data_IF_007422980924
#
_entry.id   IF_007422980924
#
_cell.length_a   1.000
_cell.length_b   1.000
_cell.length_c   1.000
_cell.angle_alpha   90.00
_cell.angle_beta   90.00
_cell.angle_gamma   90.00
#
_symmetry.space_group_name_H-M   'P 1'
#
loop_
_entity.id
_entity.type
_entity.pdbx_description
1 polymer ?
#
# COMPACT_ATOMS: atom_id res chain seq x y z
N UNK A 1 9.58 8.23 20.26
CA UNK A 1 8.62 7.51 19.82
C UNK A 1 7.74 7.32 18.53
N UNK A 2 8.18 6.29 18.13
CA UNK A 2 8.01 5.59 16.41
C UNK A 2 7.43 6.83 15.61
N UNK A 3 7.79 7.13 14.05
CA UNK A 3 7.31 8.21 13.70
C UNK A 3 6.23 7.19 13.15
N UNK A 4 4.58 8.65 13.06
CA UNK A 4 3.45 8.08 12.80
C UNK A 4 3.08 7.63 10.94
N UNK A 5 3.34 6.46 10.89
CA UNK A 5 3.09 5.89 9.37
C UNK A 5 1.50 6.54 9.05
N UNK A 6 0.44 6.51 10.12
CA UNK A 6 -0.82 6.68 9.59
C UNK A 6 -1.12 7.63 8.54
N UNK A 7 -0.85 8.93 8.39
CA UNK A 7 -0.88 9.59 7.56
C UNK A 7 -0.48 9.08 6.42
N UNK A 8 0.49 8.38 5.62
CA UNK A 8 0.86 8.22 4.65
C UNK A 8 -0.07 6.53 4.05
N UNK A 9 -0.45 5.80 5.37
CA UNK A 9 -1.07 5.04 5.27
C UNK A 9 -2.37 4.94 4.59
N UNK A 10 -2.86 5.77 5.58
CA UNK A 10 -4.41 6.47 5.03
C UNK A 10 -4.37 7.32 3.73
N UNK A 11 -4.08 8.28 3.47
CA UNK A 11 -3.25 8.96 2.04
C UNK A 11 -3.17 7.98 0.99
N UNK A 12 -2.43 6.40 1.44
CA UNK A 12 -2.05 5.40 0.08
C UNK A 12 -3.60 4.87 -0.04
N UNK A 13 -4.12 4.35 0.38
CA UNK A 13 -5.17 3.65 0.77
C UNK A 13 -6.34 4.56 -0.20
N UNK A 14 -6.51 5.46 0.43
CA UNK A 14 -7.51 6.71 -0.27
C UNK A 14 -7.38 6.62 -1.36
N UNK A 15 -5.61 6.81 -2.23
CA UNK A 15 -5.75 6.93 -3.26
C UNK A 15 -6.19 5.98 -4.21
N UNK A 16 -5.57 4.49 -3.53
CA UNK A 16 -6.32 3.43 -4.23
C UNK A 16 -7.66 3.14 -4.53
N UNK A 17 -8.36 3.38 -3.30
CA UNK A 17 -9.70 3.31 -3.49
C UNK A 17 -10.40 4.50 -4.28
N UNK A 18 -9.84 5.24 -4.56
CA UNK A 18 -10.33 6.65 -5.74
C UNK A 18 -10.24 6.03 -6.81
N UNK A 19 -8.87 5.85 -7.45
CA UNK A 19 -8.25 5.20 -8.62
C UNK A 19 -9.16 3.86 -8.83
N UNK A 20 -9.55 2.73 -7.97
CA UNK A 20 -9.88 1.14 -7.93
C UNK A 20 -11.41 1.11 -7.65
N UNK A 21 -12.49 1.99 -7.65
CA UNK A 21 -13.40 2.07 -6.96
C UNK A 21 -14.17 0.62 -6.37
N UNK A 22 -14.36 -0.25 -5.47
CA UNK A 22 -14.72 -0.86 -5.30
C UNK A 22 -16.19 -0.80 -6.04
N UNK A 23 -17.18 -2.28 -5.73
CA UNK A 23 -18.51 -2.37 -6.18
C UNK A 23 -19.70 -1.72 -5.23
N UNK A 24 -20.76 -1.41 -5.86
CA UNK A 24 -21.83 -0.77 -4.44
C UNK A 24 -21.61 -1.52 -3.39
N UNK A 25 -22.33 -1.20 -1.73
CA UNK A 25 -22.30 -1.16 -0.89
C UNK A 25 -21.38 -1.21 0.06
N UNK A 26 -22.23 -0.67 1.27
CA UNK A 26 -21.57 -0.68 2.53
C UNK A 26 -20.49 -2.26 3.11
N UNK A 27 -20.54 -2.95 2.99
CA UNK A 27 -20.19 -4.18 2.88
C UNK A 27 -18.06 -4.16 1.91
N UNK A 28 -18.87 -3.91 0.98
CA UNK A 28 -17.76 -4.05 -0.26
C UNK A 28 -16.97 -2.80 0.01
N UNK A 29 -17.06 -1.76 0.62
CA UNK A 29 -16.52 -0.49 0.95
C UNK A 29 -15.79 -0.62 1.66
N UNK A 30 -16.27 -1.36 3.15
CA UNK A 30 -16.08 -1.73 4.58
C UNK A 30 -14.29 -2.37 4.04
N UNK A 31 -15.05 -3.81 3.47
CA UNK A 31 -13.73 -4.64 3.08
C UNK A 31 -12.79 -4.23 2.27
N UNK A 32 -12.74 -3.37 1.16
CA UNK A 32 -12.16 -2.84 0.45
C UNK A 32 -11.15 -1.73 0.87
N UNK A 33 -11.70 -0.93 2.32
CA UNK A 33 -11.43 -0.13 2.61
C UNK A 33 -9.99 -0.89 3.75
N UNK A 34 -10.28 -2.11 4.85
CA UNK A 34 -9.82 -2.65 5.35
C UNK A 34 -8.62 -3.49 4.43
N UNK A 35 -8.30 -3.69 3.49
CA UNK A 35 -7.36 -4.72 1.94
C UNK A 35 -6.52 -3.45 2.16
N UNK A 36 -6.92 -2.20 1.30
CA UNK A 36 -6.09 -1.04 1.01
C UNK A 36 -5.13 -0.39 2.14
N UNK A 37 -5.83 -0.63 3.13
CA UNK A 37 -4.64 0.11 4.72
C UNK A 37 -4.15 -1.32 4.54
N UNK A 38 -4.10 -2.19 4.73
CA UNK A 38 -3.70 -3.57 5.05
C UNK A 38 -2.17 -3.69 3.93
N UNK A 39 -2.33 -3.56 3.13
CA UNK A 39 -1.64 -3.30 1.77
C UNK A 39 -0.44 -2.09 2.12
N UNK A 40 -1.48 -0.92 2.15
CA UNK A 40 -0.50 0.09 2.37
C UNK A 40 0.55 0.10 3.50
N UNK A 41 -0.48 -0.28 4.94
CA UNK A 41 0.66 -0.64 6.06
C UNK A 41 1.82 -1.34 5.60
N UNK A 42 1.85 -2.60 5.07
CA UNK A 42 2.77 -3.61 4.71
C UNK A 42 4.05 -2.58 4.08
N UNK A 43 3.22 -2.09 2.88
CA UNK A 43 4.39 -1.22 1.89
C UNK A 43 5.05 0.22 2.77
N UNK A 44 3.98 0.57 3.72
CA UNK A 44 5.15 1.57 4.28
C UNK A 44 6.10 1.42 5.55
N UNK A 45 5.94 -0.12 5.94
CA UNK A 45 6.14 -0.70 7.28
C UNK A 45 7.92 -1.36 6.27
N UNK A 46 8.07 -1.42 5.21
CA UNK A 46 9.00 -1.59 4.38
C UNK A 46 9.75 -0.94 4.08
N UNK A 47 8.99 0.10 3.96
CA UNK A 47 10.05 1.07 2.61
C UNK A 47 10.33 2.24 4.00
N UNK A 48 9.94 2.11 5.26
CA UNK A 48 10.15 3.76 6.54
C UNK A 48 10.59 2.41 7.59
N UNK A 49 11.51 1.73 7.56
CA UNK A 49 12.22 0.34 8.53
C UNK A 49 12.73 0.77 9.55
N UNK A 50 12.68 1.72 9.86
CA UNK A 50 13.15 2.93 11.15
C UNK A 50 12.25 3.87 11.83
N UNK A 51 12.73 4.31 13.29
CA UNK A 51 12.06 5.36 13.24
C UNK A 51 12.63 6.52 12.78
N UNK A 52 13.89 6.85 12.48
CA UNK A 52 14.72 7.72 11.65
C UNK A 52 14.17 7.76 9.98
N UNK A 53 13.67 6.89 9.68
CA UNK A 53 12.97 7.32 8.20
C UNK A 53 11.48 7.83 8.62
N UNK A 54 10.84 7.27 9.34
CA UNK A 54 9.49 7.95 9.56
C UNK A 54 9.82 9.77 9.81
N UNK A 55 10.55 10.28 10.55
CA UNK A 55 11.23 11.18 11.06
C UNK A 55 11.19 12.30 9.71
N UNK A 56 12.36 11.45 8.84
CA UNK A 56 12.62 12.31 7.73
C UNK A 56 11.67 12.23 6.34
N UNK A 57 10.37 10.97 6.84
CA UNK A 57 9.37 11.54 6.19
C UNK A 57 8.17 12.54 6.26
N UNK A 58 8.60 12.91 7.51
CA UNK A 58 7.61 14.01 8.32
C UNK A 58 8.48 15.27 7.97
N UNK A 59 9.92 15.19 7.76
CA UNK A 59 10.21 16.45 7.82
C UNK A 59 10.64 16.60 5.91
N UNK A 60 10.56 16.22 4.74
CA UNK A 60 10.45 16.22 3.40
C UNK A 60 9.37 15.53 3.02
N UNK A 61 8.17 14.94 3.56
CA UNK A 61 6.93 14.77 3.26
C UNK A 61 7.05 13.29 2.26
N UNK A 62 6.30 12.82 1.62
CA UNK A 62 6.15 11.52 0.75
C UNK A 62 6.25 11.92 -0.54
N UNK A 63 6.34 13.02 -0.76
CA UNK A 63 6.24 13.40 -2.52
C UNK A 63 5.02 13.53 -3.22
N UNK A 64 3.57 13.13 -2.71
CA UNK A 64 2.43 13.72 -2.90
C UNK A 64 2.40 12.60 -4.59
N UNK A 65 0.54 13.26 -4.96
CA UNK A 65 0.02 12.22 -6.13
C UNK A 65 -0.20 12.69 -7.40
N UNK A 66 0.77 13.08 -7.81
CA UNK A 66 0.81 14.28 -9.40
C UNK A 66 1.16 13.23 -10.08
N UNK A 67 2.44 12.30 -9.97
CA UNK A 67 2.65 11.36 -11.44
C UNK A 67 1.32 10.46 -11.16
N UNK A 68 0.92 9.54 -10.13
CA UNK A 68 0.18 8.91 -9.88
C UNK A 68 -1.71 9.49 -10.69
N UNK A 69 -1.64 10.48 -10.49
CA UNK A 69 -2.60 10.76 -11.15
C UNK A 69 -2.80 11.31 -12.11
N UNK A 70 -1.56 11.60 -13.14
CA UNK A 70 -1.57 11.60 -14.16
C UNK A 70 -1.35 10.63 -15.31
N UNK A 71 -1.06 9.28 -14.18
CA UNK A 71 -1.18 8.26 -14.97
C UNK A 71 -2.61 7.09 -14.76
N UNK A 72 -3.13 7.67 -13.91
CA UNK A 72 -4.66 7.01 -14.16
C UNK A 72 -5.53 7.71 -14.61
N UNK A 73 -4.99 9.05 -15.09
CA UNK A 73 -6.14 10.34 -15.59
C UNK A 73 -7.15 10.56 -14.76
N UNK A 74 -6.86 10.48 -13.47
CA UNK A 74 -7.57 10.93 -12.64
C UNK A 74 -6.83 12.64 -11.74
N UNK A 75 -7.72 13.06 -12.75
CA UNK A 75 -7.65 14.81 -12.95
C UNK A 75 -8.10 15.12 -11.22
N UNK A 76 -6.94 15.74 -10.46
CA UNK A 76 -7.38 16.19 -8.90
C UNK A 76 -8.19 17.74 -9.18
N UNK A 77 -9.62 17.15 -8.30
CA UNK A 77 -10.80 17.94 -7.80
C UNK A 77 -10.56 18.58 -6.89
N UNK A 78 -10.45 19.76 -6.52
CA UNK A 78 -9.93 21.06 -6.27
C UNK A 78 -9.97 21.73 -4.65
N UNK A 79 -11.19 21.03 -4.16
CA UNK A 79 -11.88 21.20 -2.82
C UNK A 79 -10.86 20.00 -1.83
N UNK A 80 -10.36 19.03 -2.26
CA UNK A 80 -9.76 17.92 -0.95
C UNK A 80 -8.43 17.96 -1.24
N UNK A 81 -7.41 18.37 -1.41
CA UNK A 81 -6.05 18.11 -1.88
C UNK A 81 -5.17 17.71 -1.24
N UNK A 82 -5.54 17.87 0.36
CA UNK A 82 -4.35 18.09 1.65
C UNK A 82 -3.40 16.59 1.64
N UNK A 83 -4.49 15.41 1.81
CA UNK A 83 -4.69 14.24 1.47
C UNK A 83 -3.74 13.63 0.30
N UNK A 84 -3.37 14.52 -0.58
CA UNK A 84 -2.75 14.28 -1.81
C UNK A 84 -0.97 14.41 -1.23
N UNK A 85 -0.77 15.30 -0.95
CA UNK A 85 0.51 15.60 -0.30
C UNK A 85 1.17 14.54 0.80
N UNK A 86 -0.07 13.52 1.19
CA UNK A 86 0.50 12.64 2.24
C UNK A 86 0.32 10.99 1.13
N UNK A 87 0.81 11.05 0.05
CA UNK A 87 0.63 9.82 -0.87
C UNK A 87 2.06 10.02 -1.26
N UNK A 88 2.27 8.68 -0.81
CA UNK A 88 3.75 8.15 -1.16
C UNK A 88 3.45 7.51 -2.84
N UNK A 89 4.36 7.48 -3.46
CA UNK A 89 4.07 6.79 -5.21
C UNK A 89 4.77 5.37 -4.66
N UNK A 90 5.61 5.13 -4.22
CA UNK A 90 6.35 4.17 -3.60
C UNK A 90 5.86 3.29 -2.47
N UNK A 91 5.06 3.85 -1.64
CA UNK A 91 4.11 3.24 -0.88
C UNK A 91 2.94 2.33 -1.96
N UNK A 92 2.39 4.02 -2.21
CA UNK A 92 0.87 3.25 -3.45
C UNK A 92 1.22 2.17 -4.23
N UNK A 93 2.46 2.09 -5.26
CA UNK A 93 2.80 1.38 -6.03
C UNK A 93 3.29 -0.37 -5.56
N UNK A 94 3.86 -0.02 -4.36
CA UNK A 94 4.27 -1.47 -3.37
C UNK A 94 2.90 -2.19 -3.22
N UNK A 95 1.63 -1.12 -2.73
CA UNK A 95 0.83 -1.56 -2.06
C UNK A 95 -0.54 -2.47 -3.02
N UNK A 96 -0.65 -1.91 -4.23
CA UNK A 96 -0.71 -2.35 -5.88
C UNK A 96 -0.51 -3.91 -5.86
N UNK A 97 0.72 -3.72 -5.58
CA UNK A 97 1.56 -4.67 -5.86
C UNK A 97 1.70 -6.13 -4.96
N UNK A 98 0.98 -5.86 -3.28
CA UNK A 98 0.48 -6.61 -2.80
C UNK A 98 -0.36 -7.04 -2.41
N UNK A 99 -1.31 -5.98 -3.03
CA UNK A 99 -3.38 -6.10 -3.15
C UNK A 99 -3.05 -6.91 -4.15
N UNK A 100 -2.71 -7.20 -5.88
CA UNK A 100 -2.74 -8.09 -6.79
C UNK A 100 -2.39 -9.52 -6.49
N UNK A 101 -1.20 -9.61 -5.94
CA UNK A 101 -0.33 -11.07 -5.60
C UNK A 101 -0.70 -11.47 -4.00
N UNK A 102 -1.42 -12.12 -3.82
CA UNK A 102 -1.38 -12.61 -2.11
C UNK A 102 -0.26 -13.17 -1.65
N UNK A 103 0.57 -13.80 -2.79
CA UNK A 103 1.85 -14.68 -2.23
C UNK A 103 2.87 -13.67 -1.77
N UNK A 104 3.02 -12.70 -2.69
CA UNK A 104 3.57 -11.29 -2.55
C UNK A 104 3.60 -10.52 -1.13
N UNK A 105 2.34 -10.62 -0.70
CA UNK A 105 1.85 -10.15 0.45
C UNK A 105 2.35 -10.76 1.37
N UNK A 106 2.03 -12.31 1.80
CA UNK A 106 2.76 -13.25 2.73
C UNK A 106 4.49 -13.04 2.75
N UNK A 107 5.27 -12.96 1.82
CA UNK A 107 6.25 -12.92 2.01
C UNK A 107 6.94 -11.70 2.56
N UNK A 108 6.20 -10.46 1.91
CA UNK A 108 6.52 -8.75 2.86
C UNK A 108 5.98 -9.50 4.05
N UNK A 109 4.89 -9.70 4.67
CA UNK A 109 4.58 -10.02 5.83
C UNK A 109 5.56 -10.84 6.74
N UNK A 110 6.02 -11.59 5.72
CA UNK A 110 6.91 -12.71 6.34
C UNK A 110 8.74 -12.22 6.64
N UNK A 111 9.21 -11.03 5.95
CA UNK A 111 10.35 -10.33 5.84
C UNK A 111 10.11 -9.42 7.20
N UNK A 112 8.87 -8.74 7.23
CA UNK A 112 8.66 -7.65 8.49
C UNK A 112 9.00 -8.25 9.48
N UNK A 113 7.89 -9.53 9.96
CA UNK A 113 8.46 -10.63 10.98
C UNK A 113 9.81 -10.75 11.41
N UNK A 114 10.41 -11.50 10.39
CA UNK A 114 12.02 -11.45 10.94
C UNK A 114 12.61 -10.66 10.96
N UNK A 115 12.65 -9.09 11.02
CA UNK A 115 13.30 -7.89 11.48
C UNK A 115 12.71 -7.35 12.34
N UNK A 116 12.09 -8.08 13.48
CA UNK A 116 11.14 -8.02 14.71
C UNK A 116 10.15 -6.65 14.99
N UNK A 117 9.80 -6.55 13.77
CA UNK A 117 8.93 -4.58 13.47
C UNK A 117 7.69 -5.87 13.70
N UNK A 118 6.78 -5.39 15.10
CA UNK A 118 5.61 -5.59 15.60
C UNK A 118 4.26 -5.82 14.60
N UNK A 119 3.84 -6.67 13.63
CA UNK A 119 2.98 -6.41 13.07
C UNK A 119 1.88 -6.24 13.31
N UNK A 120 1.49 -4.91 12.60
CA UNK A 120 0.40 -4.20 12.52
C UNK A 120 -0.98 -5.44 12.02
N UNK A 121 -1.40 -6.37 13.70
CA UNK A 121 -2.20 -7.47 12.81
C UNK A 121 -1.85 -8.34 11.84
N UNK A 122 -2.56 -9.76 11.93
CA UNK A 122 -2.22 -10.51 10.70
C UNK A 122 -3.33 -10.57 9.65
N UNK A 123 -2.32 -9.80 8.58
CA UNK A 123 -2.97 -8.73 7.67
C UNK A 123 -3.80 -10.22 6.78
N UNK A 124 -4.80 -11.16 7.27
CA UNK A 124 -5.39 -12.26 6.52
C UNK A 124 -6.01 -12.24 5.65
N UNK A 125 -7.07 -10.84 5.48
CA UNK A 125 -7.24 -10.29 3.87
C UNK A 125 -7.05 -10.18 2.64
N UNK A 126 -5.73 -10.04 3.29
CA UNK A 126 -4.44 -9.79 1.85
C UNK A 126 -3.72 -10.49 1.48
N UNK A 127 -3.68 -11.38 2.53
CA UNK A 127 -2.81 -13.23 1.95
C UNK A 127 -3.47 -14.25 1.77
N UNK A 128 -4.29 -13.87 2.63
CA UNK A 128 -5.74 -14.54 2.03
C UNK A 128 -7.11 -14.54 1.87
N UNK A 129 -7.03 -13.91 1.09
CA UNK A 129 -8.67 -13.04 0.64
C UNK A 129 -9.83 -14.13 0.89
N UNK A 130 -10.57 -14.32 1.31
CA UNK A 130 -12.18 -15.03 1.47
C UNK A 130 -12.95 -14.13 0.06
N UNK A 131 -13.74 -15.47 -0.53
CA UNK A 131 -14.20 -14.89 -1.84
C UNK A 131 -14.88 -13.51 -1.35
N UNK A 132 -15.98 -12.76 -0.85
CA UNK A 132 -16.10 -11.57 -0.36
C UNK A 132 -15.28 -10.32 -0.06
N UNK A 133 -13.99 -10.85 0.14
CA UNK A 133 -13.08 -9.80 0.15
C UNK A 133 -11.75 -9.39 -1.46
N UNK A 134 -12.24 -10.44 -2.23
CA UNK A 134 -11.97 -10.37 -3.44
C UNK A 134 -13.14 -9.86 -4.35
N UNK A 135 -14.30 -10.07 -4.11
CA UNK A 135 -15.56 -9.45 -4.44
C UNK A 135 -15.53 -8.00 -4.47
N UNK A 136 -15.05 -7.60 -3.07
CA UNK A 136 -15.45 -6.38 -2.55
C UNK A 136 -13.71 -5.99 -3.69
N UNK A 137 -12.80 -6.13 -3.87
CA UNK A 137 -11.90 -5.14 -4.75
C UNK A 137 -11.61 -5.59 -6.38
N UNK A 138 -12.36 -6.08 -6.93
CA UNK A 138 -12.07 -6.84 -8.19
C UNK A 138 -11.01 -6.06 -9.03
N UNK A 139 -11.06 -4.78 -9.03
CA UNK A 139 -9.81 -3.87 -9.89
C UNK A 139 -8.43 -4.24 -8.74
N UNK A 140 -8.66 -4.14 -8.04
CA UNK A 140 -6.94 -4.09 -7.18
C UNK A 140 -6.85 -5.24 -7.25
N UNK A 141 -7.44 -6.22 -7.10
CA UNK A 141 -7.15 -8.12 -7.63
C UNK A 141 -6.38 -8.42 -8.75
N UNK A 142 -6.88 -7.21 -9.89
CA UNK A 142 -6.37 -7.96 -11.77
C UNK A 142 -5.14 -7.47 -11.59
N UNK A 143 -4.16 -8.14 -11.91
CA UNK A 143 -2.89 -7.41 -12.33
C UNK A 143 -2.78 -6.61 -13.12
N UNK A 144 -3.23 -6.77 -14.70
CA UNK A 144 -2.98 -6.23 -15.62
C UNK A 144 -4.11 -4.98 -15.51
N UNK A 145 -4.78 -4.94 -14.42
CA UNK A 145 -5.59 -3.25 -14.29
C UNK A 145 -4.58 -2.38 -13.06
N UNK A 146 -3.86 -2.84 -12.69
CA UNK A 146 -2.97 -2.20 -11.55
C UNK A 146 -1.70 -2.03 -12.27
N UNK A 147 -1.34 -2.96 -13.02
CA UNK A 147 0.04 -2.88 -13.71
C UNK A 147 0.93 -1.47 -13.96
N UNK A 148 0.15 -0.87 -14.69
CA UNK A 148 0.51 1.07 -15.04
C UNK A 148 1.21 1.44 -13.17
N UNK A 149 0.24 1.13 -11.94
CA UNK A 149 1.10 1.57 -10.99
C UNK A 149 1.64 0.77 -10.38
N UNK A 150 1.51 -0.59 -10.24
CA UNK A 150 2.35 -1.66 -9.58
C UNK A 150 3.69 -1.85 -10.15
N UNK A 151 3.61 -1.62 -11.97
CA UNK A 151 4.91 -1.50 -12.31
C UNK A 151 6.08 -0.35 -11.66
N UNK A 152 5.42 0.87 -11.35
CA UNK A 152 6.40 1.73 -11.24
C UNK A 152 7.54 1.41 -10.27
N UNK A 153 7.41 0.59 -8.91
CA UNK A 153 8.40 0.48 -8.27
C UNK A 153 8.37 -0.74 -7.78
N UNK A 154 8.00 -2.04 -8.85
CA UNK A 154 7.87 -3.40 -8.72
C UNK A 154 9.39 -4.15 -8.12
N UNK A 155 10.36 -3.42 -9.38
CA UNK A 155 11.59 -3.94 -9.35
C UNK A 155 12.17 -3.99 -7.62
N UNK A 156 11.84 -2.10 -7.10
CA UNK A 156 12.40 -1.58 -5.78
C UNK A 156 11.83 -2.81 -4.68
N UNK A 157 10.57 -3.26 -4.76
CA UNK A 157 9.79 -4.13 -3.71
C UNK A 157 10.53 -5.70 -3.81
N UNK A 158 10.69 -6.02 -5.01
CA UNK A 158 11.49 -7.31 -5.49
C UNK A 158 12.89 -7.47 -4.57
N UNK A 159 13.49 -6.95 -4.71
CA UNK A 159 15.13 -6.42 -4.24
C UNK A 159 14.96 -6.17 -2.79
N UNK A 160 14.27 -5.59 -2.10
CA UNK A 160 13.84 -4.67 -1.04
C UNK A 160 13.86 -6.51 -0.11
N UNK A 161 12.50 -6.94 -0.61
CA UNK A 161 12.57 -8.40 -0.37
C UNK A 161 12.92 -9.77 -0.45
N UNK A 162 14.32 -9.18 -1.08
CA UNK A 162 15.24 -10.53 -1.12
C UNK A 162 16.55 -10.36 -0.53
N UNK A 163 16.76 -8.96 -0.32
CA UNK A 163 17.65 -8.70 1.33
C UNK A 163 17.59 -8.76 2.24
N UNK A 164 15.99 -8.71 2.50
CA UNK A 164 15.70 -8.85 4.29
C UNK A 164 15.28 -10.57 4.21
N UNK A 165 15.11 -11.60 3.13
CA UNK A 165 15.08 -12.90 3.28
C UNK A 165 16.65 -13.69 3.61
N UNK A 166 17.68 -12.76 2.69
CA UNK A 166 18.94 -13.37 3.18
C UNK A 166 19.79 -12.32 4.58
N UNK A 167 19.10 -11.77 5.11
CA UNK A 167 19.68 -11.44 6.49
C UNK A 167 19.71 -12.60 7.78
N UNK A 168 20.65 -13.40 8.38
CA UNK A 168 20.29 -14.22 9.01
C UNK A 168 19.83 -13.31 10.26
N UNK A 169 19.00 -13.90 10.95
CA UNK A 169 18.28 -13.28 12.58
C UNK A 169 19.54 -13.92 13.73
#
# INVERSE_FOLDING_TARGET
MPADLTPVITASAHWLLTAYPPPRGALSRALAEAQARQAAALAAALRYPTALDGHLLDLLGPGGSGRLDELTGSAAHSDDAAWRTWVDETVVSWAACLLADPALAEAARSALAASGHPAAGSPLRLTDPGPRDTEATPLLRHPDLTEPVAGLHRTALLDTLHVRSAEPA
#
